data_IF_886283730276
#
_entry.id   IF_886283730276
#
_cell.length_a   1.000
_cell.length_b   1.000
_cell.length_c   1.000
_cell.angle_alpha   90.00
_cell.angle_beta   90.00
_cell.angle_gamma   90.00
#
_symmetry.space_group_name_H-M   'P 1'
#
loop_
_entity.id
_entity.type
_entity.pdbx_description
1 polymer ?
#
# COMPACT_ATOMS: atom_id res chain seq x y z
N UNK A 1 -8.02 -21.20 7.07
CA UNK A 1 -6.77 -21.19 6.82
C UNK A 1 -6.24 -19.69 5.94
N UNK A 2 -5.12 -18.71 6.13
CA UNK A 2 -4.92 -17.61 5.38
C UNK A 2 -4.50 -17.95 3.75
N UNK A 3 -4.57 -16.91 3.47
CA UNK A 3 -4.44 -17.58 1.78
C UNK A 3 -2.69 -17.19 1.42
N UNK A 4 -2.04 -18.11 0.94
CA UNK A 4 -0.73 -17.99 0.55
C UNK A 4 0.01 -17.01 0.54
N UNK A 5 1.15 -16.56 1.37
CA UNK A 5 1.93 -15.13 1.16
C UNK A 5 1.15 -13.88 1.72
N UNK A 6 0.14 -14.26 2.34
CA UNK A 6 -0.89 -13.01 3.22
C UNK A 6 -0.66 -13.39 4.93
N UNK A 7 -0.21 -12.06 5.39
CA UNK A 7 0.10 -12.22 6.77
C UNK A 7 -1.46 -11.98 7.82
N UNK A 8 -1.68 -12.37 8.47
CA UNK A 8 -2.32 -12.40 9.34
C UNK A 8 -2.74 -10.50 10.11
N UNK A 9 -3.79 -10.24 10.14
CA UNK A 9 -3.53 -9.09 10.71
C UNK A 9 -4.56 -8.33 11.70
N UNK A 10 -5.25 -7.48 12.46
CA UNK A 10 -6.40 -7.68 12.98
C UNK A 10 -6.50 -5.67 13.07
N UNK A 11 -8.02 -5.45 12.67
CA UNK A 11 -7.64 -4.32 12.30
C UNK A 11 -8.68 -3.17 14.01
N UNK A 12 -8.11 -2.36 13.77
CA UNK A 12 -8.39 -1.28 15.05
C UNK A 12 -9.35 0.13 14.61
N UNK A 13 -10.38 0.25 14.26
CA UNK A 13 -10.63 1.51 13.86
C UNK A 13 -10.48 1.19 12.42
N UNK A 14 -9.67 2.22 11.69
CA UNK A 14 -9.18 2.86 10.91
C UNK A 14 -8.05 2.60 10.17
N UNK A 15 -7.14 1.60 11.63
CA UNK A 15 -5.97 0.89 11.34
C UNK A 15 -5.21 -0.56 11.63
N UNK A 16 -4.01 -1.13 10.87
CA UNK A 16 -3.44 -2.26 11.44
C UNK A 16 -2.53 -1.79 12.68
N UNK A 17 -2.75 -2.02 13.80
CA UNK A 17 -1.19 -1.23 14.89
C UNK A 17 0.10 -2.07 14.35
N UNK A 18 0.17 -3.76 14.45
CA UNK A 18 1.29 -4.35 14.46
C UNK A 18 1.81 -4.08 13.04
N UNK A 19 3.16 -4.07 12.51
CA UNK A 19 3.65 -4.60 11.33
C UNK A 19 3.44 -5.97 11.46
N UNK A 20 2.94 -6.11 9.75
CA UNK A 20 2.92 -7.34 9.42
C UNK A 20 3.97 -8.21 9.85
N UNK A 21 3.85 -9.66 10.14
CA UNK A 21 4.88 -10.60 10.04
C UNK A 21 6.09 -10.13 11.16
N UNK A 22 5.92 -9.03 11.89
CA UNK A 22 6.99 -8.11 12.68
C UNK A 22 8.14 -7.50 11.73
N UNK A 23 7.68 -7.18 10.15
CA UNK A 23 8.64 -6.51 9.34
C UNK A 23 9.05 -5.85 9.77
N UNK A 24 10.25 -5.18 9.50
CA UNK A 24 10.88 -3.69 10.17
C UNK A 24 10.96 -3.05 8.36
N UNK A 25 10.66 -2.39 8.18
CA UNK A 25 10.45 -1.58 6.46
C UNK A 25 11.49 -0.92 6.16
N UNK A 26 11.90 -1.19 4.92
CA UNK A 26 13.05 0.23 4.34
C UNK A 26 12.69 1.02 3.43
N UNK A 27 12.40 2.77 4.22
CA UNK A 27 12.47 3.37 3.48
C UNK A 27 12.74 3.78 1.66
N UNK A 28 13.80 3.37 1.51
CA UNK A 28 14.13 3.01 0.21
C UNK A 28 13.69 2.41 -0.95
N UNK A 29 13.81 1.00 -0.03
CA UNK A 29 12.82 -0.04 -0.77
C UNK A 29 11.53 0.45 -0.77
N UNK A 30 10.74 0.88 -0.42
CA UNK A 30 9.59 1.45 -0.13
C UNK A 30 9.27 2.53 -1.08
N UNK A 31 10.08 3.29 -1.49
CA UNK A 31 10.44 4.47 -2.55
C UNK A 31 10.37 3.88 -3.64
N UNK A 32 11.12 2.99 -3.96
CA UNK A 32 11.31 2.48 -5.16
C UNK A 32 9.74 1.49 -5.66
N UNK A 33 9.27 0.57 -4.75
CA UNK A 33 8.04 0.09 -5.25
C UNK A 33 6.91 0.89 -5.55
N UNK A 34 6.94 2.57 -4.98
CA UNK A 34 6.19 2.99 -4.83
C UNK A 34 5.74 4.02 -6.14
N UNK A 35 7.00 3.62 -6.33
CA UNK A 35 7.62 4.41 -8.17
C UNK A 35 7.71 3.33 -9.21
N UNK A 36 7.54 2.64 -8.87
CA UNK A 36 7.44 0.99 -9.73
C UNK A 36 5.79 1.36 -10.80
N UNK A 37 5.57 1.31 -12.09
CA UNK A 37 5.18 1.29 -12.71
C UNK A 37 4.56 0.07 -12.85
N UNK A 38 5.34 -1.21 -13.13
CA UNK A 38 4.71 -2.52 -13.18
C UNK A 38 4.82 -3.35 -11.88
N UNK A 39 4.37 -3.18 -10.78
CA UNK A 39 4.09 -3.55 -10.14
C UNK A 39 3.03 -3.00 -9.13
N UNK A 40 2.92 -2.39 -7.87
CA UNK A 40 1.73 -1.45 -7.63
C UNK A 40 1.14 -0.52 -8.23
N UNK A 41 1.98 0.52 -9.14
CA UNK A 41 1.92 1.62 -9.96
C UNK A 41 1.06 2.32 -8.97
N UNK A 42 1.96 3.09 -8.29
CA UNK A 42 1.47 4.22 -7.32
C UNK A 42 0.77 5.68 -8.06
N UNK A 43 1.50 5.70 -8.97
CA UNK A 43 1.57 6.63 -9.64
C UNK A 43 0.68 7.10 -11.16
N UNK A 44 -0.50 5.67 -11.29
CA UNK A 44 -1.42 5.99 -11.94
C UNK A 44 -2.38 6.64 -11.27
N UNK A 45 -2.48 6.87 -9.77
CA UNK A 45 -3.57 7.54 -9.38
C UNK A 45 -2.92 8.29 -8.39
N UNK A 46 -1.95 8.38 -7.83
CA UNK A 46 -1.31 9.32 -7.08
C UNK A 46 -0.01 10.28 -7.56
N UNK A 47 -0.08 11.51 -7.30
CA UNK A 47 1.64 12.34 -7.85
C UNK A 47 2.42 12.28 -6.24
N UNK A 48 3.79 11.70 -6.80
CA UNK A 48 4.58 11.72 -5.57
C UNK A 48 5.63 12.80 -5.67
N UNK A 49 5.66 13.33 -4.21
CA UNK A 49 6.71 14.52 -4.15
C UNK A 49 8.27 14.11 -4.18
N UNK A 50 9.07 15.02 -4.66
CA UNK A 50 10.12 14.98 -4.87
C UNK A 50 11.05 13.96 -6.37
N UNK A 51 9.77 13.80 -7.26
CA UNK A 51 10.14 13.38 -7.94
C UNK A 51 10.34 14.16 -9.82
N UNK A 52 10.98 13.78 -10.99
CA UNK A 52 10.44 14.23 -12.06
C UNK A 52 9.76 13.16 -13.18
N UNK A 53 8.97 12.66 -12.51
CA UNK A 53 8.24 11.91 -12.50
C UNK A 53 7.14 12.87 -14.01
N UNK A 54 6.75 12.05 -14.81
CA UNK A 54 5.85 12.72 -15.86
C UNK A 54 4.26 11.90 -15.42
N UNK A 55 3.01 12.36 -16.33
CA UNK A 55 2.09 11.22 -16.06
C UNK A 55 1.53 10.92 -14.79
N UNK A 56 2.28 12.13 -13.77
CA UNK A 56 1.36 11.06 -12.27
C UNK A 56 -0.35 11.51 -12.71
N UNK A 57 -1.01 10.76 -11.63
CA UNK A 57 -2.51 10.70 -11.60
C UNK A 57 -2.91 11.79 -10.55
N UNK A 58 -4.24 11.82 -10.76
CA UNK A 58 -5.18 12.52 -9.92
C UNK A 58 -6.34 11.53 -8.99
N UNK A 59 -6.33 10.91 -9.31
CA UNK A 59 -7.78 9.95 -8.99
C UNK A 59 -7.07 9.53 -7.41
N UNK A 60 -6.37 9.33 -6.69
CA UNK A 60 -5.99 9.78 -5.50
C UNK A 60 -5.33 10.79 -5.14
N UNK A 61 -5.63 11.50 -3.64
CA UNK A 61 -5.03 12.73 -3.40
C UNK A 61 -3.19 12.29 -3.30
N UNK A 62 -2.68 13.54 -3.43
CA UNK A 62 -0.74 13.81 -3.47
C UNK A 62 -0.75 12.92 -2.12
N UNK A 63 0.48 12.16 -2.16
CA UNK A 63 1.22 11.71 -1.65
C UNK A 63 2.13 12.65 -0.72
N UNK A 64 2.42 13.99 -0.95
CA UNK A 64 3.14 14.87 -0.22
C UNK A 64 2.33 15.11 1.03
N UNK A 65 2.54 15.21 2.54
CA UNK A 65 2.32 15.21 3.05
C UNK A 65 1.30 14.28 4.16
N UNK A 66 1.15 12.96 3.41
CA UNK A 66 0.35 12.17 3.64
C UNK A 66 0.97 11.26 5.11
N UNK A 67 2.42 11.21 5.47
CA UNK A 67 3.03 10.89 6.58
C UNK A 67 2.36 11.86 7.72
N UNK A 68 2.03 13.10 7.79
CA UNK A 68 1.42 14.08 8.61
C UNK A 68 -0.19 13.91 8.49
N UNK A 69 -0.64 13.84 7.65
CA UNK A 69 -2.70 13.29 7.78
C UNK A 69 -2.58 11.72 8.56
N UNK A 70 -1.60 10.63 8.38
CA UNK A 70 -2.02 9.25 8.98
C UNK A 70 -0.79 8.54 9.48
N UNK A 71 -1.51 8.37 10.29
CA UNK A 71 -0.33 7.56 11.00
C UNK A 71 0.37 6.32 10.31
N UNK A 72 1.09 5.76 10.67
CA UNK A 72 1.83 4.12 10.09
C UNK A 72 0.52 3.05 10.13
N UNK A 73 0.19 2.79 11.31
CA UNK A 73 -0.23 2.23 11.06
C UNK A 73 -2.02 2.27 10.23
N UNK A 74 -2.62 3.64 10.13
CA UNK A 74 -3.53 4.31 9.13
C UNK A 74 -3.36 3.88 7.74
N UNK A 75 -1.93 4.06 7.67
CA UNK A 75 -1.57 3.72 6.34
C UNK A 75 -1.37 2.15 5.54
N UNK A 76 -0.70 1.57 6.79
CA UNK A 76 -0.53 0.18 6.51
C UNK A 76 -2.02 -0.78 6.26
N UNK A 77 -3.51 -0.08 6.79
CA UNK A 77 -4.54 -0.99 6.21
C UNK A 77 -4.59 -0.32 5.12
N UNK A 78 -4.86 0.97 4.76
CA UNK A 78 -5.10 1.48 3.55
C UNK A 78 -4.32 0.70 2.00
N UNK A 79 -3.20 0.53 2.58
CA UNK A 79 -2.20 -0.59 1.63
C UNK A 79 -2.72 -1.75 1.14
N UNK A 80 -3.17 -2.96 2.57
CA UNK A 80 -3.54 -3.94 2.98
C UNK A 80 -4.72 -3.94 1.70
N UNK A 81 -5.82 -3.20 2.26
CA UNK A 81 -6.98 -3.18 1.63
C UNK A 81 -7.46 -1.88 2.04
N UNK A 82 -8.33 -0.79 1.07
CA UNK A 82 -8.52 0.30 1.22
C UNK A 82 -9.74 0.24 1.24
N UNK A 83 -10.67 -1.06 1.33
CA UNK A 83 -12.13 -1.52 0.60
C UNK A 83 -12.77 -1.70 2.78
N UNK A 84 -11.66 -2.04 3.37
CA UNK A 84 -12.18 -2.00 4.85
C UNK A 84 -11.80 -0.43 5.33
N UNK A 85 -11.50 0.17 4.98
CA UNK A 85 -11.93 1.66 5.21
C UNK A 85 -12.98 2.57 4.55
N UNK A 86 -13.12 2.13 3.47
CA UNK A 86 -13.99 2.58 2.47
C UNK A 86 -14.80 1.82 1.55
N UNK A 87 -15.77 1.19 1.79
CA UNK A 87 -16.08 -0.24 0.52
C UNK A 87 -16.37 0.17 -0.85
N UNK A 88 -16.03 1.71 -0.87
CA UNK A 88 -15.88 1.68 -2.59
C UNK A 88 -14.88 2.91 -2.93
N UNK A 89 -14.05 2.18 -2.03
CA UNK A 89 -12.10 2.15 -2.58
C UNK A 89 -12.31 1.91 -4.28
N UNK A 90 -11.36 2.66 -4.48
CA UNK A 90 -10.52 2.38 -6.06
C UNK A 90 -9.23 1.84 -6.12
N UNK A 91 -8.87 2.06 -4.80
CA UNK A 91 -7.13 1.80 -4.52
C UNK A 91 -7.46 0.30 -4.33
N UNK A 92 -6.36 0.11 -5.32
CA UNK A 92 -6.37 -1.57 -4.87
C UNK A 92 -6.08 -2.32 -3.98
N UNK A 93 -6.21 -3.68 -3.30
CA UNK A 93 -6.10 -4.19 -2.37
C UNK A 93 -4.74 -5.16 -2.62
N UNK A 94 -3.34 -4.59 -1.95
CA UNK A 94 -2.10 -4.48 -2.16
C UNK A 94 -1.80 -6.27 -1.30
N UNK A 95 -2.65 -6.41 -0.30
CA UNK A 95 -2.18 -7.74 0.13
C UNK A 95 -3.41 -8.42 0.67
N UNK A 96 -4.01 -8.61 -0.29
CA UNK A 96 -5.28 -9.68 -0.46
C UNK A 96 -5.54 -10.57 -1.27
N UNK A 97 -6.34 -11.37 -1.76
CA UNK A 97 -5.72 -12.51 -2.46
C UNK A 97 -7.48 -12.90 -3.08
N UNK A 98 -8.43 -13.07 -1.82
CA UNK A 98 -9.63 -13.39 -1.98
C UNK A 98 -10.63 -12.54 -2.36
N UNK A 99 -11.30 -12.87 -3.15
CA UNK A 99 -12.67 -11.81 -3.66
C UNK A 99 -12.02 -10.67 -4.86
N UNK A 100 -11.24 -10.99 -5.03
CA UNK A 100 -10.46 -9.98 -6.45
C UNK A 100 -11.11 -10.59 -7.80
N UNK A 101 -11.17 -9.43 -8.70
CA UNK A 101 -11.86 -9.41 -9.72
C UNK A 101 -10.73 -9.22 -10.32
N UNK A 102 -10.41 -9.11 -11.85
CA UNK A 102 -9.71 -9.62 -13.13
C UNK A 102 -8.25 -9.06 -12.68
N UNK A 103 -8.04 -10.48 -11.97
CA UNK A 103 -6.49 -10.37 -11.34
C UNK A 103 -5.26 -10.45 -12.25
N UNK A 104 -4.46 -9.86 -12.52
CA UNK A 104 -3.49 -10.19 -13.46
C UNK A 104 -2.86 -11.64 -12.98
N UNK A 105 -2.47 -12.87 -13.97
CA UNK A 105 -1.85 -13.64 -13.74
C UNK A 105 -0.90 -13.91 -12.76
N UNK A 106 0.13 -13.04 -13.28
CA UNK A 106 1.16 -12.63 -12.59
C UNK A 106 0.79 -12.77 -10.66
N UNK A 107 -0.32 -12.91 -10.54
CA UNK A 107 -0.66 -12.12 -9.23
C UNK A 107 -1.58 -13.36 -8.41
N UNK A 108 -1.99 -14.15 -9.52
CA UNK A 108 -3.59 -15.13 -8.86
C UNK A 108 -2.87 -15.88 -7.85
N UNK A 109 -3.51 -16.23 -6.89
CA UNK A 109 -3.19 -17.00 -5.77
C UNK A 109 -2.15 -16.23 -4.60
N UNK A 110 -1.89 -15.40 -4.85
CA UNK A 110 -0.87 -14.67 -4.18
C UNK A 110 -1.24 -12.94 -4.28
N UNK A 111 -0.58 -12.00 -2.87
CA UNK A 111 -0.54 -10.78 -3.23
C UNK A 111 0.04 -9.78 -3.72
N UNK A 112 -0.53 -8.75 -4.27
CA UNK A 112 0.51 -7.88 -5.04
C UNK A 112 1.89 -7.39 -4.27
N UNK A 113 1.83 -6.86 -3.41
CA UNK A 113 3.01 -6.87 -2.14
C UNK A 113 2.47 -7.43 -1.27
N UNK A 114 4.21 -8.32 -0.83
CA UNK A 114 4.24 -8.90 -0.04
C UNK A 114 4.09 -8.29 1.43
N UNK A 115 3.67 -9.03 2.47
CA UNK A 115 3.56 -8.04 4.06
C UNK A 115 5.36 -7.83 4.10
N UNK A 116 6.41 -7.65 3.85
CA UNK A 116 7.61 -7.35 3.79
C UNK A 116 7.60 -5.95 2.74
N UNK A 117 6.95 -5.76 1.77
CA UNK A 117 7.05 -5.16 0.87
C UNK A 117 5.49 -3.25 1.18
N UNK A 118 4.81 -4.20 1.99
CA UNK A 118 3.67 -3.58 2.59
C UNK A 118 4.36 -2.59 3.64
N UNK A 119 5.35 -3.16 4.07
CA UNK A 119 6.16 -2.78 5.63
C UNK A 119 7.01 -1.35 5.10
N UNK A 120 7.60 -2.11 3.83
CA UNK A 120 8.30 -1.23 2.91
C UNK A 120 7.88 0.35 2.51
N UNK A 121 7.02 -0.17 2.02
CA UNK A 121 6.19 1.11 1.47
C UNK A 121 5.58 1.85 2.93
N UNK A 122 5.24 1.35 3.95
CA UNK A 122 4.64 2.08 4.76
C UNK A 122 5.74 3.28 5.24
N UNK A 123 6.91 2.12 5.44
CA UNK A 123 8.52 3.39 6.12
C UNK A 123 8.27 4.55 5.01
N UNK A 124 8.38 4.33 3.84
CA UNK A 124 8.54 5.36 3.09
C UNK A 124 7.88 6.30 3.25
N UNK A 125 6.18 6.00 3.27
CA UNK A 125 5.11 7.27 2.96
C UNK A 125 4.90 7.73 4.51
N UNK A 126 5.14 6.78 5.64
CA UNK A 126 5.92 8.06 6.71
C UNK A 126 6.26 9.27 6.98
N UNK A 127 7.61 8.73 5.94
CA UNK A 127 8.13 9.85 6.08
C UNK A 127 8.19 11.55 5.43
N UNK A 128 6.91 11.17 4.60
CA UNK A 128 6.30 12.48 3.90
C UNK A 128 5.34 13.02 4.80
N UNK A 129 6.06 13.76 5.18
CA UNK A 129 5.71 14.76 6.41
C UNK A 129 5.02 15.91 6.16
N UNK A 130 5.66 16.52 4.95
CA UNK A 130 5.33 18.21 4.43
C UNK A 130 4.63 17.82 3.45
#
# INVERSE_FOLDING_TARGET
MAAEGVAPFVVTGDAILAPLDGHVGGRRRGEAITRNRETANCLICHSIPGTNERFMGDLGPPLAGVGARLSAAQIRLRLVDATLVNALAIMPAYHRVAGLLRVDERHLGRPVLSAREIEDVVAYLATLGD
#
